data_IF_586471038332
#
_entry.id   IF_586471038332
#
_cell.length_a   1.000
_cell.length_b   1.000
_cell.length_c   1.000
_cell.angle_alpha   90.00
_cell.angle_beta   90.00
_cell.angle_gamma   90.00
#
_symmetry.space_group_name_H-M   'P 1'
#
loop_
_entity.id
_entity.type
_entity.pdbx_description
1 polymer ?
#
# COMPACT_ATOMS: atom_id res chain seq x y z
N UNK A 1 -18.73 0.55 23.23
CA UNK A 1 -18.05 -0.97 24.02
C UNK A 1 -16.44 -0.27 24.10
N UNK A 2 -15.52 -0.15 25.73
CA UNK A 2 -14.57 0.42 25.72
C UNK A 2 -13.64 -1.41 25.66
N UNK A 3 -12.79 -0.75 24.61
CA UNK A 3 -11.66 -2.39 24.97
C UNK A 3 -10.50 -2.30 25.92
N UNK A 4 -10.43 -2.97 27.31
CA UNK A 4 -9.62 -2.75 27.79
C UNK A 4 -8.74 -4.23 28.20
N UNK A 5 -7.28 -3.60 28.65
CA UNK A 5 -6.40 -4.79 28.89
C UNK A 5 -5.27 -4.78 27.52
N UNK A 6 -5.62 -3.77 26.40
CA UNK A 6 -4.77 -3.59 25.12
C UNK A 6 -3.22 -4.20 25.42
N UNK A 7 -2.52 -5.06 25.03
CA UNK A 7 -1.26 -5.05 25.13
C UNK A 7 -0.36 -4.66 23.86
N UNK A 8 -0.99 -5.50 22.52
CA UNK A 8 -0.39 -4.64 21.33
C UNK A 8 -1.34 -4.41 20.64
N UNK A 9 -0.90 -3.43 19.35
CA UNK A 9 -1.60 -3.06 18.27
C UNK A 9 -1.03 -3.51 17.36
N UNK A 10 -1.90 -4.23 16.18
CA UNK A 10 -1.55 -4.22 14.95
C UNK A 10 -2.12 -3.55 13.95
N UNK A 11 -0.92 -3.11 13.32
CA UNK A 11 -1.71 -1.96 11.91
C UNK A 11 -1.22 -2.49 10.91
N UNK A 12 -2.48 -2.55 9.63
CA UNK A 12 -2.29 -2.44 8.40
C UNK A 12 -1.46 -1.56 7.78
N UNK A 13 -0.78 -1.79 7.05
CA UNK A 13 0.66 -1.24 6.25
C UNK A 13 -0.05 0.13 5.19
N UNK A 14 -0.64 -0.51 4.72
CA UNK A 14 -1.04 0.49 3.11
C UNK A 14 -2.56 0.56 2.87
N UNK A 15 -2.27 2.31 2.96
CA UNK A 15 -4.19 2.92 3.11
C UNK A 15 -4.14 2.90 4.66
N UNK A 16 -3.34 2.54 5.53
CA UNK A 16 -3.29 2.75 6.93
C UNK A 16 -2.59 3.10 7.91
N UNK A 17 -1.21 2.97 7.79
CA UNK A 17 -0.28 3.82 8.24
C UNK A 17 0.41 4.58 7.27
N UNK A 18 0.73 4.26 5.72
CA UNK A 18 1.05 5.25 4.63
C UNK A 18 -0.01 5.66 3.52
N UNK A 19 -0.08 6.67 2.74
CA UNK A 19 -1.05 7.05 1.72
C UNK A 19 -0.19 6.60 0.22
N UNK A 20 -1.26 5.27 -0.20
CA UNK A 20 -0.84 4.82 -1.08
C UNK A 20 -1.07 5.47 -2.22
N UNK A 21 -1.68 6.76 -2.31
CA UNK A 21 -1.64 7.53 -3.25
C UNK A 21 -0.52 8.40 -3.53
N UNK A 22 0.64 8.82 -2.60
CA UNK A 22 1.62 9.26 -2.37
C UNK A 22 2.56 9.28 -3.53
N UNK A 23 2.95 8.20 -3.95
CA UNK A 23 3.58 7.99 -5.21
C UNK A 23 3.11 8.64 -6.31
N UNK A 24 1.66 8.05 -6.90
CA UNK A 24 1.40 8.92 -8.05
C UNK A 24 1.19 10.80 -7.68
N UNK A 25 0.59 10.94 -6.53
CA UNK A 25 1.01 12.15 -5.81
C UNK A 25 2.08 13.45 -6.50
N UNK A 26 3.20 12.31 -5.85
CA UNK A 26 4.64 12.81 -6.12
C UNK A 26 4.57 13.58 -7.68
N UNK A 27 4.66 12.68 -8.66
CA UNK A 27 4.63 12.80 -9.59
C UNK A 27 3.09 13.94 -10.85
N UNK A 28 2.48 14.36 -9.80
CA UNK A 28 1.22 14.81 -10.34
C UNK A 28 1.57 15.74 -11.24
N UNK A 29 2.32 16.36 -11.36
CA UNK A 29 2.48 17.63 -12.65
C UNK A 29 3.56 17.35 -13.57
N UNK A 30 3.97 15.71 -13.95
CA UNK A 30 4.24 15.14 -14.66
C UNK A 30 3.19 14.04 -15.47
N UNK A 31 2.04 13.61 -14.55
CA UNK A 31 1.17 12.79 -14.96
C UNK A 31 -0.04 13.66 -15.53
N UNK A 32 -0.26 14.81 -14.71
CA UNK A 32 -1.24 15.64 -15.00
C UNK A 32 -2.13 15.32 -14.04
N UNK A 33 -3.61 16.19 -14.30
CA UNK A 33 -4.53 16.22 -13.67
C UNK A 33 -5.34 14.42 -13.23
N UNK A 34 -5.16 13.93 -14.13
CA UNK A 34 -5.37 11.91 -14.15
C UNK A 34 -4.22 11.47 -13.16
N UNK A 35 -3.91 12.23 -12.24
CA UNK A 35 -2.78 11.47 -11.17
C UNK A 35 -3.42 10.37 -10.50
N UNK A 36 -4.80 10.89 -9.86
CA UNK A 36 -5.83 10.38 -8.89
C UNK A 36 -6.60 9.45 -9.45
N UNK A 37 -6.84 9.32 -10.36
CA UNK A 37 -7.50 7.79 -11.44
C UNK A 37 -6.46 7.09 -11.61
N UNK A 38 -5.44 7.40 -12.19
CA UNK A 38 -4.30 6.64 -12.32
C UNK A 38 -4.03 5.57 -11.10
N UNK A 39 -3.76 6.71 -10.18
CA UNK A 39 -3.48 5.83 -8.68
C UNK A 39 -4.59 4.86 -7.82
N UNK A 40 -5.68 5.05 -8.26
CA UNK A 40 -6.67 4.36 -8.14
C UNK A 40 -7.19 3.45 -8.82
N UNK A 41 -6.49 3.37 -10.15
CA UNK A 41 -6.06 2.44 -10.79
C UNK A 41 -5.60 0.87 -10.57
N UNK A 42 -4.23 1.61 -10.68
CA UNK A 42 -3.50 1.04 -9.79
C UNK A 42 -3.22 0.34 -8.71
N UNK A 43 -3.74 0.89 -7.48
CA UNK A 43 -4.38 0.29 -5.85
C UNK A 43 -5.24 -1.06 -6.83
N UNK A 44 -6.84 -0.81 -7.19
CA UNK A 44 -7.47 -1.59 -7.61
C UNK A 44 -7.14 -3.06 -8.14
N UNK A 45 -6.18 -2.48 -9.08
CA UNK A 45 -5.49 -3.56 -9.98
C UNK A 45 -4.70 -4.33 -8.86
N UNK A 46 -4.05 -3.97 -8.41
CA UNK A 46 -3.13 -4.00 -7.51
C UNK A 46 -3.48 -5.58 -6.26
N UNK A 47 -4.93 -5.21 -5.70
CA UNK A 47 -6.09 -5.71 -4.91
C UNK A 47 -6.40 -7.05 -6.15
N UNK A 48 -6.51 -6.56 -6.90
CA UNK A 48 -7.62 -7.56 -7.75
C UNK A 48 -6.52 -8.87 -8.47
N UNK A 49 -5.55 -8.64 -8.91
CA UNK A 49 -4.35 -9.65 -8.62
C UNK A 49 -3.84 -10.57 -7.47
N UNK A 50 -4.03 -9.59 -6.33
CA UNK A 50 -3.81 -10.66 -5.61
C UNK A 50 -5.20 -11.53 -4.82
N UNK A 51 -5.69 -11.10 -5.33
CA UNK A 51 -6.85 -11.93 -4.80
C UNK A 51 -7.43 -13.20 -6.44
N UNK A 52 -6.90 -12.65 -7.45
CA UNK A 52 -7.08 -13.99 -8.53
C UNK A 52 -5.95 -14.79 -8.22
N UNK A 53 -4.93 -14.02 -8.19
CA UNK A 53 -3.92 -15.21 -8.01
C UNK A 53 -3.38 -16.21 -7.30
N UNK A 54 -4.46 -15.70 -5.55
CA UNK A 54 -4.14 -16.80 -4.92
C UNK A 54 -5.34 -17.52 -4.79
N UNK A 55 -6.28 -17.51 -5.81
CA UNK A 55 -7.76 -18.34 -6.35
C UNK A 55 -7.18 -19.10 -7.00
N UNK A 56 -5.94 -18.52 -7.85
CA UNK A 56 -5.72 -19.63 -9.10
C UNK A 56 -4.49 -20.76 -8.83
N UNK A 57 -4.26 -20.63 -7.28
CA UNK A 57 -3.01 -20.98 -6.34
C UNK A 57 -1.80 -20.38 -7.45
N UNK A 58 -1.63 -19.21 -8.10
CA UNK A 58 -0.40 -19.08 -8.42
C UNK A 58 0.60 -18.10 -7.65
N UNK A 59 0.15 -17.40 -6.66
CA UNK A 59 0.42 -16.56 -5.96
C UNK A 59 1.76 -16.42 -6.31
N UNK A 60 2.33 -14.86 -6.01
CA UNK A 60 3.14 -14.24 -6.31
C UNK A 60 3.40 -13.14 -5.35
N UNK A 61 4.63 -12.59 -4.98
CA UNK A 61 5.09 -11.90 -3.76
C UNK A 61 4.64 -10.54 -3.96
N UNK A 62 4.27 -9.75 -3.29
CA UNK A 62 3.92 -8.64 -3.41
C UNK A 62 4.25 -7.51 -4.17
N UNK A 63 5.92 -7.40 -4.11
CA UNK A 63 6.55 -6.48 -5.11
C UNK A 63 6.17 -6.80 -6.78
N UNK A 64 5.72 -7.73 -7.35
CA UNK A 64 5.51 -8.51 -8.40
C UNK A 64 4.07 -7.70 -8.70
N UNK A 65 3.32 -8.07 -7.76
CA UNK A 65 2.10 -7.83 -7.96
C UNK A 65 1.78 -6.15 -8.06
N UNK A 66 2.69 -5.77 -7.32
CA UNK A 66 2.59 -4.03 -7.39
C UNK A 66 3.49 -3.63 -8.89
N UNK A 67 4.38 -4.45 -9.31
CA UNK A 67 5.23 -3.85 -10.71
C UNK A 67 3.70 -4.73 -11.61
N UNK A 68 3.18 -5.52 -11.40
CA UNK A 68 2.79 -6.08 -13.09
C UNK A 68 0.86 -4.96 -12.78
N UNK A 69 0.85 -4.55 -11.39
CA UNK A 69 -0.31 -3.55 -11.51
C UNK A 69 0.15 -2.45 -11.81
N UNK A 70 1.12 -1.79 -11.70
CA UNK A 70 1.46 -0.67 -11.99
C UNK A 70 1.46 -0.49 -14.00
N UNK A 71 2.24 -1.57 -14.05
CA UNK A 71 2.05 -1.91 -15.66
C UNK A 71 1.14 -1.46 -16.43
N UNK A 72 0.02 -2.26 -15.67
CA UNK A 72 -1.39 -2.05 -16.24
C UNK A 72 -1.97 -0.92 -16.19
N UNK A 73 -1.65 -0.16 -14.96
CA UNK A 73 -2.68 0.88 -14.64
C UNK A 73 -2.06 2.07 -15.73
N UNK A 74 -0.49 2.20 -16.20
CA UNK A 74 0.35 2.85 -17.10
C UNK A 74 -0.69 2.87 -18.66
N UNK A 75 -0.73 1.74 -18.95
CA UNK A 75 -1.43 1.26 -19.98
C UNK A 75 -2.13 2.05 -20.42
N UNK A 76 -3.62 2.11 -19.16
CA UNK A 76 -4.55 1.85 -19.38
C UNK A 76 -5.26 3.64 -19.21
N UNK A 77 -4.07 4.39 -18.92
CA UNK A 77 -3.81 6.09 -18.42
C UNK A 77 -3.22 6.33 -19.29
N UNK A 78 -2.58 5.59 -20.12
CA UNK A 78 -1.37 6.14 -20.96
C UNK A 78 -0.87 7.22 -20.61
N UNK A 79 -0.05 6.40 -19.39
CA UNK A 79 1.05 7.00 -18.66
C UNK A 79 2.49 6.62 -19.60
N UNK A 80 3.41 7.66 -19.63
CA UNK A 80 4.86 7.23 -20.21
C UNK A 80 5.40 6.64 -19.42
N UNK A 81 5.63 5.24 -20.00
CA UNK A 81 6.80 4.50 -19.59
C UNK A 81 8.09 4.80 -19.18
N UNK A 82 8.19 5.99 -19.46
CA UNK A 82 9.73 6.73 -18.46
C UNK A 82 9.83 6.97 -16.98
N UNK A 83 8.02 6.95 -16.47
CA UNK A 83 7.68 7.21 -15.21
C UNK A 83 7.82 6.26 -14.41
N UNK A 84 7.85 4.77 -14.75
CA UNK A 84 7.83 3.61 -14.08
C UNK A 84 8.82 3.53 -13.39
N UNK A 85 9.90 3.78 -13.25
CA UNK A 85 10.90 3.45 -12.47
C UNK A 85 11.02 4.03 -11.57
N UNK A 86 10.39 5.49 -11.30
CA UNK A 86 10.13 6.57 -10.69
C UNK A 86 8.98 6.17 -9.85
N UNK A 87 7.92 5.81 -10.40
CA UNK A 87 6.33 5.52 -9.54
C UNK A 87 6.97 4.09 -8.39
N UNK A 88 7.66 3.49 -9.01
CA UNK A 88 8.22 2.48 -8.22
C UNK A 88 9.33 2.35 -6.63
N UNK A 89 9.89 3.60 -7.02
CA UNK A 89 11.19 3.99 -6.31
C UNK A 89 10.10 4.83 -5.26
N UNK A 90 9.01 5.44 -5.77
CA UNK A 90 8.25 6.01 -4.37
C UNK A 90 7.47 5.72 -4.07
N UNK A 91 6.99 4.14 -4.46
CA UNK A 91 5.88 3.13 -3.85
C UNK A 91 7.00 2.61 -2.59
N UNK A 92 8.15 2.55 -2.70
CA UNK A 92 8.54 2.03 -1.47
C UNK A 92 9.14 2.78 -0.28
N UNK A 93 8.81 4.09 -0.55
CA UNK A 93 8.95 5.34 0.22
C UNK A 93 7.69 6.03 0.22
N UNK A 94 6.33 5.84 0.61
CA UNK A 94 5.01 5.88 0.80
C UNK A 94 5.21 7.05 2.07
N UNK A 95 4.26 8.26 1.95
CA UNK A 95 4.09 9.25 3.15
C UNK A 95 3.61 8.50 4.07
N UNK A 96 3.85 8.65 4.97
CA UNK A 96 3.02 7.81 6.44
C UNK A 96 1.82 9.12 6.58
N UNK A 97 0.67 8.63 6.94
CA UNK A 97 -0.41 9.33 7.16
C UNK A 97 -0.22 10.86 8.25
N UNK A 98 -0.17 11.57 8.49
CA UNK A 98 -0.05 13.11 9.26
C UNK A 98 -0.34 12.49 10.49
N UNK A 99 -1.03 11.77 11.30
CA UNK A 99 -1.43 11.40 12.46
C UNK A 99 -0.73 10.48 13.21
N UNK A 100 0.00 9.60 12.35
CA UNK A 100 0.42 8.17 12.65
C UNK A 100 1.31 8.57 13.62
N UNK A 101 2.24 9.36 13.79
CA UNK A 101 3.67 9.68 14.37
C UNK A 101 3.05 9.98 15.76
N UNK A 102 1.79 10.89 15.63
CA UNK A 102 1.14 11.15 17.06
C UNK A 102 0.29 9.78 17.80
N UNK A 103 -0.17 8.76 16.81
CA UNK A 103 -0.56 7.54 17.51
C UNK A 103 0.81 6.40 18.26
N UNK A 104 1.42 6.79 17.71
CA UNK A 104 2.57 5.59 18.21
C UNK A 104 3.00 6.35 18.96
N UNK A 105 3.72 7.50 19.49
CA UNK A 105 4.18 7.98 20.64
C UNK A 105 2.61 7.93 21.86
N UNK A 106 1.39 8.52 21.40
CA UNK A 106 0.39 7.74 22.51
C UNK A 106 0.45 6.05 23.54
N UNK A 107 0.37 5.38 22.22
CA UNK A 107 0.64 4.13 22.14
C UNK A 107 2.10 3.38 22.94
N UNK A 108 3.31 3.88 22.60
CA UNK A 108 4.00 4.00 23.42
C UNK A 108 4.17 4.42 24.82
N UNK A 109 3.41 5.84 24.98
CA UNK A 109 3.51 6.10 26.36
C UNK A 109 2.12 5.72 27.05
N UNK A 110 1.36 4.65 26.64
CA UNK A 110 0.50 3.78 27.36
C UNK A 110 1.33 2.13 27.90
N UNK A 111 2.57 2.16 27.39
CA UNK A 111 3.21 0.79 27.28
C UNK A 111 2.57 -0.48 26.57
N UNK A 112 2.24 0.59 25.38
CA UNK A 112 1.27 -0.45 24.59
C UNK A 112 2.23 -1.31 23.17
N UNK A 113 2.69 -2.30 22.82
CA UNK A 113 3.46 -2.45 21.89
C UNK A 113 2.77 -2.21 20.13
N UNK A 114 3.76 -1.74 19.53
CA UNK A 114 3.51 -2.06 18.06
C UNK A 114 4.00 -2.68 16.93
N UNK A 115 3.16 -3.52 15.77
CA UNK A 115 3.38 -4.18 15.00
C UNK A 115 2.86 -3.89 13.79
N UNK A 116 3.53 -3.50 12.66
CA UNK A 116 2.71 -3.39 11.21
C UNK A 116 2.76 -5.07 10.95
N UNK A 117 1.74 -5.21 9.98
CA UNK A 117 1.01 -6.63 9.13
C UNK A 117 1.06 -5.97 7.97
N UNK A 118 1.96 -6.47 6.80
CA UNK A 118 2.35 -6.63 5.79
C UNK A 118 0.93 -7.79 5.07
N UNK A 119 -0.48 -7.44 4.89
CA UNK A 119 -1.43 -8.49 4.11
C UNK A 119 -0.70 -8.76 2.79
N UNK A 120 -0.09 -8.73 2.22
CA UNK A 120 0.94 -9.97 1.49
C UNK A 120 0.89 -11.52 1.44
N UNK A 121 0.89 -11.84 3.46
CA UNK A 121 0.83 -13.27 3.41
C UNK A 121 -0.60 -13.84 4.03
N UNK A 122 -1.72 -13.11 3.54
CA UNK A 122 -2.99 -13.89 3.57
C UNK A 122 -3.11 -15.14 2.88
N UNK A 123 -2.39 -16.84 3.52
CA UNK A 123 -2.15 -17.93 3.00
C UNK A 123 -1.07 -18.42 3.49
N UNK A 124 -0.27 -17.88 3.82
CA UNK A 124 1.36 -18.63 4.30
C UNK A 124 1.72 -18.62 5.61
N UNK A 125 1.39 -18.02 6.68
CA UNK A 125 0.83 -18.57 7.86
C UNK A 125 -0.03 -18.67 9.16
N UNK A 126 -0.98 -19.99 8.37
CA UNK A 126 -2.01 -20.16 9.95
C UNK A 126 -0.86 -22.03 9.65
N UNK A 127 -0.25 -22.08 10.68
CA UNK A 127 0.35 -23.03 11.21
C UNK A 127 0.33 -22.37 12.84
#
# INVERSE_FOLDING_TARGET
MKIENIKVCAFDAYGTCFDINSAAKNLSKEIGEDWLSFSTTWRTVQLEYTWLRSLMMKHEDFWKVTEDSLDFAMESHKINKKFRPKLLELYKKLNPYPELNECLKNLKGKNIKTCIEFGSNIGMNIK
#
